data_IF_886816050902
#
_entry.id   IF_886816050902
#
_cell.length_a   1.000
_cell.length_b   1.000
_cell.length_c   1.000
_cell.angle_alpha   90.00
_cell.angle_beta   90.00
_cell.angle_gamma   90.00
#
_symmetry.space_group_name_H-M   'P 1'
#
loop_
_entity.id
_entity.type
_entity.pdbx_description
1 polymer ?
#
# COMPACT_ATOMS: atom_id res chain seq x y z
N UNK A 1 9.68 20.45 -5.01
CA UNK A 1 10.28 19.38 -4.88
C UNK A 1 10.42 18.78 -3.30
N UNK A 2 10.19 17.89 -3.65
CA UNK A 2 9.79 17.33 -2.17
C UNK A 2 11.23 17.47 -1.61
N UNK A 3 11.36 17.61 -0.01
CA UNK A 3 12.24 17.48 0.65
C UNK A 3 13.07 16.14 1.20
N UNK A 4 12.38 15.58 1.56
CA UNK A 4 12.54 14.20 1.98
C UNK A 4 11.37 13.00 1.27
N UNK A 5 12.41 11.94 1.10
CA UNK A 5 12.18 10.40 0.73
C UNK A 5 10.93 10.14 1.39
N UNK A 6 10.22 9.23 0.49
CA UNK A 6 8.91 8.89 0.53
C UNK A 6 9.05 7.28 1.15
N UNK A 7 8.78 6.83 2.43
CA UNK A 7 9.02 5.88 2.97
C UNK A 7 8.29 4.26 2.50
N UNK A 8 7.30 4.90 1.37
CA UNK A 8 6.11 3.77 1.34
C UNK A 8 6.67 3.43 -0.09
N UNK A 9 7.81 3.39 -0.72
CA UNK A 9 8.89 3.03 -1.63
C UNK A 9 10.19 2.60 -1.16
N UNK A 10 9.91 0.98 -1.90
CA UNK A 10 11.04 -0.25 -1.20
C UNK A 10 12.42 0.73 -0.94
N UNK A 11 13.12 1.24 -2.03
CA UNK A 11 14.02 1.65 -1.60
C UNK A 11 14.25 2.88 -0.21
N UNK A 12 13.14 3.63 -0.62
CA UNK A 12 13.67 4.21 0.55
C UNK A 12 13.04 3.85 1.92
N UNK A 13 12.43 2.84 2.27
CA UNK A 13 12.27 1.98 3.48
C UNK A 13 13.21 1.26 3.76
N UNK A 14 14.14 0.31 3.09
CA UNK A 14 15.33 -0.15 2.67
C UNK A 14 16.53 1.00 3.50
N UNK A 15 16.45 1.76 3.19
CA UNK A 15 17.53 2.93 3.61
C UNK A 15 17.37 3.50 4.63
N UNK A 16 15.90 3.70 4.91
CA UNK A 16 15.64 4.14 6.51
C UNK A 16 15.62 2.92 7.73
N UNK A 17 15.53 1.70 7.65
CA UNK A 17 15.53 0.71 8.14
C UNK A 17 16.34 -0.63 7.84
N UNK A 18 16.85 -0.19 6.91
CA UNK A 18 17.73 -1.60 6.35
C UNK A 18 19.10 -2.06 6.29
N UNK A 19 19.91 -0.78 7.08
CA UNK A 19 20.87 -0.99 7.51
C UNK A 19 22.12 -0.69 8.92
N UNK A 20 23.38 -1.38 9.22
CA UNK A 20 23.38 -0.99 10.17
C UNK A 20 23.17 0.50 10.72
N UNK A 21 23.54 1.31 9.83
CA UNK A 21 23.88 2.49 10.48
C UNK A 21 22.72 3.19 10.96
N UNK A 22 21.42 2.73 10.40
CA UNK A 22 19.90 3.41 10.19
C UNK A 22 19.29 2.19 11.38
N UNK A 23 19.94 1.54 11.86
CA UNK A 23 19.51 0.06 12.97
C UNK A 23 18.75 0.85 14.45
N UNK A 24 19.04 1.88 14.49
CA UNK A 24 18.75 2.92 15.57
C UNK A 24 17.09 3.51 15.26
N UNK A 25 17.26 3.40 13.96
CA UNK A 25 15.67 3.89 13.44
C UNK A 25 14.76 2.87 13.42
N UNK A 26 14.92 2.02 12.96
CA UNK A 26 14.62 1.01 13.51
C UNK A 26 13.86 -0.01 14.94
N UNK A 27 15.31 0.16 15.95
CA UNK A 27 14.35 -0.46 16.96
C UNK A 27 13.63 0.56 17.24
N UNK A 28 14.20 1.81 17.41
CA UNK A 28 12.95 2.95 18.31
C UNK A 28 11.37 2.64 17.60
N UNK A 29 11.18 2.32 16.26
CA UNK A 29 10.17 1.98 15.52
C UNK A 29 9.86 0.72 15.85
N UNK A 30 10.57 0.22 16.20
CA UNK A 30 9.84 -1.50 16.71
C UNK A 30 9.56 -1.71 18.34
N UNK A 31 9.98 -0.97 18.99
CA UNK A 31 10.24 -0.76 20.50
C UNK A 31 8.71 -0.16 20.59
N UNK A 32 8.49 1.58 19.87
CA UNK A 32 7.25 2.38 19.76
C UNK A 32 6.06 1.25 19.39
N UNK A 33 6.21 0.20 18.66
CA UNK A 33 5.24 -0.83 18.05
C UNK A 33 4.94 -1.97 19.39
N UNK A 34 5.57 -2.20 20.38
CA UNK A 34 5.66 -3.17 21.33
C UNK A 34 5.58 -2.87 22.79
N UNK A 35 5.25 -1.09 22.68
CA UNK A 35 5.00 -0.90 23.61
C UNK A 35 4.87 -1.50 25.12
N UNK A 36 6.16 -1.68 25.69
CA UNK A 36 7.00 -2.03 26.87
C UNK A 36 6.61 -3.97 26.76
N UNK A 37 6.03 -4.17 26.12
CA UNK A 37 5.92 -5.68 26.32
C UNK A 37 7.30 -6.53 26.04
N UNK A 38 7.89 -5.48 24.81
CA UNK A 38 9.29 -6.24 24.28
C UNK A 38 10.18 -4.76 24.05
N UNK A 39 11.12 -5.11 24.85
CA UNK A 39 12.60 -4.54 24.72
C UNK A 39 13.49 -4.74 23.68
N UNK A 40 13.21 -4.37 22.27
CA UNK A 40 14.36 -4.99 21.59
C UNK A 40 15.64 -4.03 21.69
N UNK A 41 16.97 -4.46 22.00
CA UNK A 41 18.22 -3.93 22.70
C UNK A 41 19.19 -3.87 21.53
N UNK A 42 18.74 -4.78 20.37
CA UNK A 42 19.94 -4.87 19.03
C UNK A 42 19.05 -5.69 18.25
N UNK A 43 19.19 -5.11 16.89
CA UNK A 43 19.08 -6.11 15.74
C UNK A 43 20.05 -6.37 14.90
N UNK A 44 20.42 -7.22 14.24
CA UNK A 44 21.21 -7.75 13.10
C UNK A 44 20.53 -8.57 11.86
N UNK A 45 21.06 -7.29 11.10
CA UNK A 45 20.21 -7.42 9.18
C UNK A 45 21.53 -8.82 8.59
N UNK A 46 20.72 -9.92 8.72
CA UNK A 46 21.28 -11.49 8.20
C UNK A 46 21.05 -11.33 6.69
N UNK A 47 22.27 -12.02 6.09
CA UNK A 47 22.26 -12.34 4.58
C UNK A 47 21.38 -13.10 4.60
N UNK A 48 20.50 -12.54 3.44
CA UNK A 48 19.25 -13.73 2.97
C UNK A 48 20.12 -15.25 2.24
N UNK A 49 21.45 -14.84 1.53
CA UNK A 49 21.60 -16.13 0.78
C UNK A 49 22.95 -16.22 1.59
N UNK A 50 22.78 -17.95 1.80
CA UNK A 50 23.95 -18.32 2.54
C UNK A 50 24.52 -19.77 1.29
N UNK A 51 26.19 -19.73 1.82
CA UNK A 51 26.58 -20.57 0.21
C UNK A 51 26.18 -21.55 0.69
N UNK A 52 26.37 -22.94 -0.07
CA UNK A 52 26.23 -24.17 0.65
C UNK A 52 27.36 -24.63 1.50
N UNK A 53 26.55 -25.86 2.20
CA UNK A 53 28.16 -25.96 3.24
C UNK A 53 29.10 -26.67 3.03
N UNK A 54 28.73 -27.34 1.70
CA UNK A 54 29.67 -28.19 0.91
C UNK A 54 30.29 -27.76 -0.33
N UNK A 55 31.74 -28.15 -0.87
CA UNK A 55 32.34 -27.65 -1.90
C UNK A 55 31.47 -28.16 -2.77
N UNK A 56 30.94 -29.19 -2.43
CA UNK A 56 29.81 -29.52 -3.74
C UNK A 56 28.51 -29.57 -4.00
N UNK A 57 28.67 -27.97 -3.14
CA UNK A 57 26.90 -27.94 -3.05
C UNK A 57 26.44 -26.46 -3.68
N UNK A 58 26.51 -26.59 -5.38
CA UNK A 58 26.37 -25.58 -5.89
C UNK A 58 24.77 -24.69 -6.21
N UNK A 59 23.93 -25.00 -4.89
CA UNK A 59 22.91 -24.06 -4.28
C UNK A 59 22.88 -23.36 -3.54
N UNK A 60 22.63 -22.24 -3.87
CA UNK A 60 22.68 -21.41 -2.77
C UNK A 60 21.79 -21.58 -1.44
N UNK A 61 21.72 -21.51 -0.17
CA UNK A 61 20.77 -22.03 0.67
C UNK A 61 19.81 -20.67 1.28
N UNK A 62 18.43 -20.17 0.74
CA UNK A 62 17.90 -19.57 1.60
C UNK A 62 17.62 -19.45 2.95
N UNK A 63 17.91 -18.55 3.74
CA UNK A 63 17.42 -19.19 4.81
C UNK A 63 15.80 -19.24 4.82
N UNK A 64 14.89 -20.10 5.80
CA UNK A 64 13.45 -19.81 5.75
C UNK A 64 13.17 -19.29 6.18
N UNK A 65 12.28 -18.57 4.97
CA UNK A 65 11.82 -16.86 4.57
C UNK A 65 10.60 -17.43 5.89
N UNK A 66 10.52 -16.76 7.05
CA UNK A 66 9.51 -16.30 8.10
C UNK A 66 9.08 -14.71 7.85
N UNK A 67 7.83 -15.00 7.24
CA UNK A 67 7.07 -13.84 6.91
C UNK A 67 5.94 -13.69 8.33
N UNK A 68 5.78 -12.23 8.98
CA UNK A 68 5.25 -11.59 10.39
C UNK A 68 4.69 -10.51 9.63
N UNK A 69 3.22 -11.73 9.96
CA UNK A 69 1.71 -10.02 9.69
C UNK A 69 1.78 -8.86 11.05
N UNK A 70 2.07 -7.72 11.15
CA UNK A 70 1.79 -6.83 12.17
C UNK A 70 -0.01 -6.27 11.77
N UNK A 71 -0.98 -6.87 12.24
CA UNK A 71 -2.30 -5.95 12.36
C UNK A 71 -2.01 -4.48 13.36
N UNK A 72 -2.09 -3.32 12.66
CA UNK A 72 -2.19 -1.94 13.41
C UNK A 72 -3.36 -1.29 13.30
N UNK A 73 -4.04 -0.85 14.44
CA UNK A 73 -5.12 -0.35 14.51
C UNK A 73 -5.25 0.79 13.86
N UNK A 74 -6.28 0.97 12.57
CA UNK A 74 -6.18 2.00 11.84
C UNK A 74 -5.59 3.99 12.38
N UNK A 75 -4.74 4.08 12.37
CA UNK A 75 -3.99 5.51 12.12
C UNK A 75 -5.19 6.99 11.70
N UNK A 76 -5.78 7.58 12.47
CA UNK A 76 -6.82 9.01 11.80
C UNK A 76 -5.86 10.22 12.50
N UNK A 77 -4.67 10.34 13.10
CA UNK A 77 -4.56 11.36 13.68
C UNK A 77 -3.86 11.94 12.22
N UNK A 78 -4.40 13.65 12.21
CA UNK A 78 -3.76 14.66 11.22
C UNK A 78 -2.99 15.34 11.66
N UNK A 79 -2.67 15.30 12.84
CA UNK A 79 -2.09 16.79 13.00
C UNK A 79 -0.55 16.09 14.04
N UNK A 80 0.13 17.17 14.59
CA UNK A 80 1.52 16.37 15.15
C UNK A 80 1.24 16.90 16.70
N UNK A 81 0.20 17.33 17.37
CA UNK A 81 -0.47 17.90 18.63
C UNK A 81 -1.25 16.27 18.98
N UNK A 82 -1.98 15.41 17.84
CA UNK A 82 -2.29 14.43 18.47
C UNK A 82 -1.84 13.27 18.59
N UNK A 83 -0.27 12.94 18.20
CA UNK A 83 0.84 12.45 18.23
C UNK A 83 1.36 11.96 19.42
N UNK A 84 0.64 11.13 20.48
CA UNK A 84 0.81 10.99 22.03
C UNK A 84 1.95 10.71 22.28
N UNK A 85 2.23 9.66 21.99
CA UNK A 85 3.61 8.21 22.01
C UNK A 85 4.36 8.48 20.83
N UNK A 86 5.83 8.21 20.54
CA UNK A 86 6.81 8.24 19.98
C UNK A 86 5.81 6.58 18.56
N UNK A 87 5.65 6.07 18.59
CA UNK A 87 4.98 5.20 17.64
C UNK A 87 4.13 6.08 16.58
N UNK A 88 2.90 6.78 17.43
CA UNK A 88 2.22 7.63 16.45
C UNK A 88 3.05 8.79 15.92
N UNK A 89 4.24 9.05 16.58
CA UNK A 89 5.28 10.07 15.48
C UNK A 89 5.87 9.10 14.51
N UNK A 90 6.47 8.26 14.49
CA UNK A 90 6.54 7.10 13.30
C UNK A 90 5.49 6.91 12.07
N UNK A 91 4.41 6.81 12.95
CA UNK A 91 3.32 6.18 11.93
C UNK A 91 3.13 7.56 11.00
N UNK A 92 2.96 8.91 11.81
CA UNK A 92 3.08 10.19 11.55
C UNK A 92 3.46 10.36 10.27
N UNK A 93 5.06 10.32 10.67
CA UNK A 93 6.24 10.65 10.00
C UNK A 93 6.16 9.70 8.71
N UNK A 94 5.87 8.41 8.32
CA UNK A 94 5.67 8.05 7.45
C UNK A 94 4.61 7.69 6.31
N UNK A 95 3.97 8.23 6.83
CA UNK A 95 3.02 8.32 5.92
C UNK A 95 2.51 9.85 5.47
N UNK A 96 3.72 10.92 5.60
CA UNK A 96 3.61 12.33 5.44
C UNK A 96 4.86 12.78 4.90
N UNK A 97 5.87 11.72 5.29
CA UNK A 97 7.15 12.29 5.35
C UNK A 97 7.53 13.12 4.46
N UNK A 98 7.54 13.22 2.85
CA UNK A 98 7.66 13.64 1.36
C UNK A 98 7.00 14.99 1.19
N UNK A 99 5.87 15.20 2.02
CA UNK A 99 5.53 16.69 2.70
C UNK A 99 5.49 17.28 3.42
N UNK A 100 6.58 17.44 4.02
CA UNK A 100 7.62 17.95 5.29
C UNK A 100 8.53 19.03 4.67
N UNK A 101 8.26 20.03 4.96
CA UNK A 101 9.67 21.19 4.62
C UNK A 101 10.81 21.09 5.98
N UNK A 102 10.28 20.79 6.97
CA UNK A 102 10.96 20.32 8.27
C UNK A 102 10.85 18.86 8.69
N UNK A 103 11.32 18.24 9.27
CA UNK A 103 10.87 16.65 9.96
C UNK A 103 10.34 17.34 11.60
N UNK A 104 9.49 16.67 11.26
CA UNK A 104 8.57 17.21 13.18
C UNK A 104 9.16 16.20 13.93
N UNK A 105 9.23 16.60 15.10
CA UNK A 105 9.41 15.98 16.34
C UNK A 105 10.80 15.46 16.58
N UNK A 106 12.16 16.42 15.97
CA UNK A 106 13.23 16.29 15.61
C UNK A 106 13.43 17.32 16.82
N UNK A 107 13.24 17.68 17.62
CA UNK A 107 13.10 18.35 19.14
C UNK A 107 13.04 17.14 19.92
N UNK A 108 11.88 16.93 19.93
CA UNK A 108 11.59 15.92 21.38
C UNK A 108 12.27 15.01 21.03
N UNK A 109 12.68 13.92 19.80
CA UNK A 109 13.15 13.13 19.79
C UNK A 109 14.30 13.02 18.81
N UNK A 110 15.52 12.69 19.22
CA UNK A 110 17.05 12.84 18.46
C UNK A 110 16.97 11.35 17.16
N UNK A 111 16.09 10.52 17.43
CA UNK A 111 15.94 9.65 16.14
C UNK A 111 15.68 9.97 14.78
N UNK A 112 14.28 11.03 14.92
CA UNK A 112 14.33 11.96 13.93
C UNK A 112 15.27 12.99 13.42
N UNK A 113 15.95 13.60 14.30
CA UNK A 113 16.53 14.42 13.98
C UNK A 113 17.85 13.60 12.32
N UNK A 114 18.39 12.20 13.11
CA UNK A 114 19.14 11.35 12.36
C UNK A 114 18.07 11.20 11.07
N UNK A 115 16.70 10.83 11.09
CA UNK A 115 15.93 10.65 10.18
C UNK A 115 15.73 11.66 9.02
N UNK A 116 15.84 12.84 9.82
CA UNK A 116 16.01 13.96 8.75
C UNK A 116 17.15 14.04 7.58
N UNK A 117 18.42 13.31 7.97
CA UNK A 117 19.55 13.31 7.75
C UNK A 117 19.43 12.39 6.88
N UNK A 118 18.81 11.20 7.12
CA UNK A 118 18.77 9.96 6.70
C UNK A 118 17.95 10.28 4.91
N UNK A 119 16.90 10.63 5.44
CA UNK A 119 16.20 11.01 4.35
C UNK A 119 16.06 12.07 3.56
N UNK A 120 16.92 12.98 3.92
CA UNK A 120 16.86 14.53 3.05
C UNK A 120 17.21 13.76 1.57
N UNK A 121 16.34 14.38 0.82
CA UNK A 121 17.20 14.12 -0.57
C UNK A 121 18.06 14.67 -1.46
N UNK A 122 18.45 15.95 -0.69
CA UNK A 122 19.93 17.00 -0.78
C UNK A 122 20.86 16.22 -0.93
N UNK A 123 20.91 15.20 0.13
CA UNK A 123 22.16 14.19 0.82
C UNK A 123 22.02 13.35 -0.05
N UNK A 124 21.48 13.01 -1.22
CA UNK A 124 21.57 11.65 -1.77
C UNK A 124 22.26 12.05 -2.49
N UNK A 125 23.25 10.45 -2.79
CA UNK A 125 24.46 10.60 -4.17
C UNK A 125 23.47 10.89 -5.67
N UNK A 126 23.95 10.77 -7.03
CA UNK A 126 23.38 10.39 -7.89
C UNK A 126 22.85 9.18 -8.37
N UNK A 127 23.49 8.39 -7.70
CA UNK A 127 22.95 6.88 -8.23
C UNK A 127 22.32 6.27 -7.19
N UNK A 128 22.18 7.12 -5.60
CA UNK A 128 20.90 7.01 -5.05
C UNK A 128 19.80 7.60 -5.50
N UNK A 129 19.97 9.18 -6.20
CA UNK A 129 18.61 9.41 -6.35
C UNK A 129 17.69 9.07 -7.57
N UNK A 130 19.07 8.06 -8.79
CA UNK A 130 18.56 7.38 -9.65
C UNK A 130 17.58 6.17 -9.37
N UNK A 131 18.16 5.33 -8.26
CA UNK A 131 17.45 3.93 -7.78
C UNK A 131 16.15 4.53 -6.93
N UNK A 132 15.64 5.47 -6.13
CA UNK A 132 14.95 6.16 -5.56
C UNK A 132 13.87 6.67 -6.49
N UNK A 133 14.29 7.26 -7.55
CA UNK A 133 13.37 7.90 -8.45
C UNK A 133 12.48 7.19 -9.60
N UNK A 134 13.43 5.92 -9.79
CA UNK A 134 13.07 4.67 -10.35
C UNK A 134 11.64 3.59 -9.72
N UNK A 135 12.45 3.64 -8.92
CA UNK A 135 10.89 2.87 -7.74
C UNK A 135 9.66 3.75 -7.21
N UNK A 136 10.07 5.24 -7.28
CA UNK A 136 8.76 6.32 -7.21
C UNK A 136 8.56 6.31 -8.90
N UNK A 137 8.83 5.38 -9.63
CA UNK A 137 8.23 5.54 -10.80
C UNK A 137 7.14 4.21 -11.35
N UNK A 138 7.96 3.78 -10.73
CA UNK A 138 7.46 1.81 -10.62
C UNK A 138 6.14 2.03 -9.81
N UNK A 139 6.12 2.65 -8.53
CA UNK A 139 4.99 2.58 -7.79
C UNK A 139 4.11 3.48 -8.34
N UNK A 140 4.32 4.73 -9.10
CA UNK A 140 3.23 5.30 -9.87
C UNK A 140 2.09 4.53 -10.91
N UNK A 141 3.59 3.82 -11.80
CA UNK A 141 2.99 2.89 -12.83
C UNK A 141 1.88 1.74 -12.22
N UNK A 142 2.46 1.24 -11.49
CA UNK A 142 1.27 0.50 -10.46
C UNK A 142 0.21 0.88 -10.34
N UNK A 143 0.33 2.02 -9.39
CA UNK A 143 -0.82 2.43 -9.28
C UNK A 143 -2.11 3.19 -10.04
N UNK A 144 -1.48 3.61 -11.54
CA UNK A 144 -2.45 3.89 -11.98
C UNK A 144 -2.73 2.43 -12.81
N UNK A 145 -1.98 1.44 -13.10
CA UNK A 145 -2.79 0.27 -13.60
C UNK A 145 -3.67 -0.35 -12.69
N UNK A 146 -3.25 -0.08 -11.31
CA UNK A 146 -4.13 -0.71 -10.50
C UNK A 146 -5.65 -0.06 -10.59
N UNK A 147 -5.56 1.32 -10.46
CA UNK A 147 -6.58 2.40 -10.56
C UNK A 147 -7.61 1.91 -11.92
N UNK A 148 -6.51 1.98 -12.98
CA UNK A 148 -7.45 1.50 -14.57
C UNK A 148 -8.64 0.04 -14.27
N UNK A 149 -7.53 -0.77 -13.52
CA UNK A 149 -8.32 -2.02 -13.60
C UNK A 149 -9.43 -2.63 -13.09
N UNK A 150 -9.60 -1.31 -11.72
CA UNK A 150 -10.83 -1.17 -10.66
C UNK A 150 -11.64 -0.58 -11.46
N UNK A 151 -11.54 0.84 -11.76
CA UNK A 151 -12.96 1.68 -12.71
C UNK A 151 -13.57 0.59 -13.46
N UNK A 152 -12.17 -0.04 -14.55
CA UNK A 152 -12.96 -1.02 -15.64
C UNK A 152 -13.41 -2.14 -14.79
N UNK A 153 -13.46 -2.63 -13.98
CA UNK A 153 -14.12 -3.96 -13.02
C UNK A 153 -15.04 -3.44 -12.49
N UNK A 154 -15.37 -2.34 -12.21
CA UNK A 154 -16.69 -1.91 -11.27
C UNK A 154 -17.39 -1.22 -12.80
N UNK A 155 -17.18 -0.70 -13.34
CA UNK A 155 -17.72 -0.40 -14.54
C UNK A 155 -18.45 -1.85 -15.63
N UNK A 156 -17.65 -2.83 -15.83
CA UNK A 156 -18.39 -4.13 -16.24
C UNK A 156 -19.49 -4.42 -15.08
N UNK A 157 -19.07 -4.11 -13.40
CA UNK A 157 -19.76 -5.22 -12.43
C UNK A 157 -21.09 -4.19 -13.00
N UNK A 158 -20.89 -3.09 -12.55
CA UNK A 158 -22.46 -2.08 -12.64
C UNK A 158 -22.87 -2.53 -14.19
N UNK A 159 -22.64 -2.59 -15.39
CA UNK A 159 -23.56 -2.91 -16.76
C UNK A 159 -23.99 -4.26 -16.70
N UNK A 160 -22.80 -5.31 -16.22
CA UNK A 160 -23.37 -6.52 -15.85
C UNK A 160 -24.93 -6.54 -14.77
N UNK A 161 -25.12 -5.88 -13.88
CA UNK A 161 -25.83 -5.53 -13.03
C UNK A 161 -27.38 -5.14 -13.16
N UNK A 162 -27.10 -4.26 -14.09
CA UNK A 162 -27.96 -3.46 -14.84
C UNK A 162 -28.79 -4.15 -16.01
N UNK A 163 -27.72 -5.16 -16.73
CA UNK A 163 -28.88 -6.00 -17.59
C UNK A 163 -29.56 -6.65 -17.08
N UNK A 164 -28.71 -7.57 -15.60
CA UNK A 164 -29.39 -8.32 -15.01
C UNK A 164 -30.89 -8.17 -14.16
N UNK A 165 -30.81 -7.00 -13.51
CA UNK A 165 -31.98 -6.13 -13.24
C UNK A 165 -33.02 -6.23 -14.47
N UNK A 166 -32.75 -5.31 -15.45
CA UNK A 166 -33.69 -5.36 -16.97
C UNK A 166 -34.18 -6.60 -16.91
N UNK A 167 -33.72 -7.60 -17.32
CA UNK A 167 -34.38 -8.83 -17.07
C UNK A 167 -34.72 -9.21 -16.42
N UNK A 168 -34.56 -9.00 -14.86
CA UNK A 168 -35.46 -9.68 -13.69
C UNK A 168 -36.93 -8.67 -13.85
N UNK A 169 -36.53 -7.36 -14.09
CA UNK A 169 -38.06 -6.63 -14.34
C UNK A 169 -38.34 -6.97 -15.03
N UNK A 170 -38.73 -7.28 -16.60
CA UNK A 170 -38.58 -7.57 -17.56
C UNK A 170 -40.24 -9.25 -17.45
N UNK A 171 -39.54 -10.24 -15.92
CA UNK A 171 -39.65 -10.82 -15.96
C UNK A 171 -40.92 -10.31 -14.87
N UNK A 172 -40.80 -9.71 -14.23
CA UNK A 172 -41.92 -9.22 -13.20
C UNK A 172 -42.96 -8.46 -14.25
N UNK A 173 -42.68 -7.61 -15.23
CA UNK A 173 -43.74 -7.26 -15.91
C UNK A 173 -44.41 -8.00 -16.65
N UNK A 174 -43.80 -9.19 -17.17
CA UNK A 174 -44.53 -10.19 -17.63
C UNK A 174 -45.52 -11.09 -16.85
N UNK A 175 -44.84 -11.15 -15.55
CA UNK A 175 -45.86 -11.94 -14.77
C UNK A 175 -47.45 -11.31 -14.40
N UNK A 176 -46.85 -9.60 -14.52
CA UNK A 176 -48.09 -8.84 -14.12
C UNK A 176 -49.00 -8.75 -15.24
N UNK A 177 -48.55 -9.47 -16.79
CA UNK A 177 -49.81 -9.52 -17.69
C UNK A 177 -49.78 -8.53 -18.53
N UNK A 178 -48.33 -8.07 -18.34
CA UNK A 178 -48.18 -6.73 -19.70
C UNK A 178 -47.97 -7.37 -20.87
N UNK A 179 -48.64 -6.77 -21.97
CA UNK A 179 -47.78 -6.94 -23.44
C UNK A 179 -46.37 -6.58 -23.82
N UNK A 180 -45.37 -8.08 -24.22
CA UNK A 180 -44.09 -8.10 -25.04
C UNK A 180 -44.05 -6.53 -25.18
N UNK A 181 -44.59 -5.67 -26.34
CA UNK A 181 -44.54 -4.37 -26.70
C UNK A 181 -44.14 -3.28 -25.63
N UNK A 182 -45.21 -3.51 -24.34
CA UNK A 182 -44.81 -2.47 -23.28
C UNK A 182 -43.64 -3.01 -22.35
N UNK A 183 -43.40 -3.91 -22.61
CA UNK A 183 -42.18 -4.37 -21.47
C UNK A 183 -40.98 -4.16 -22.01
N UNK A 184 -40.97 -4.22 -23.85
CA UNK A 184 -39.92 -3.89 -24.33
C UNK A 184 -39.84 -2.43 -23.94
N UNK A 185 -40.65 -1.47 -24.18
CA UNK A 185 -40.30 -0.19 -23.76
C UNK A 185 -40.14 0.26 -22.64
N UNK A 186 -40.27 -0.60 -21.73
CA UNK A 186 -40.27 -0.10 -20.03
C UNK A 186 -39.00 -0.52 -19.78
N UNK A 187 -38.49 -1.91 -20.21
CA UNK A 187 -37.16 -2.19 -19.95
C UNK A 187 -35.49 -1.70 -20.82
N UNK A 188 -36.01 -0.79 -21.71
CA UNK A 188 -35.41 -0.61 -23.09
C UNK A 188 -34.21 -2.21 -23.46
N UNK A 189 -35.14 -2.81 -23.66
CA UNK A 189 -34.49 -4.14 -23.91
C UNK A 189 -35.74 -4.58 -25.65
N UNK A 190 -34.92 -5.41 -26.22
CA UNK A 190 -35.68 -5.96 -27.47
C UNK A 190 -36.57 -7.10 -27.39
N UNK A 191 -37.15 -7.04 -28.32
CA UNK A 191 -38.50 -7.59 -28.42
C UNK A 191 -37.95 -9.00 -28.44
N UNK A 192 -37.46 -9.51 -29.55
CA UNK A 192 -36.73 -10.77 -29.41
C UNK A 192 -36.21 -11.09 -28.32
N UNK A 193 -35.48 -10.39 -27.14
CA UNK A 193 -34.89 -10.94 -26.21
C UNK A 193 -36.09 -11.42 -25.14
N UNK A 194 -36.99 -10.45 -25.12
CA UNK A 194 -38.38 -10.41 -24.53
C UNK A 194 -39.18 -12.12 -24.67
N UNK A 195 -39.21 -11.72 -26.06
CA UNK A 195 -39.73 -13.39 -26.05
C UNK A 195 -39.09 -14.48 -26.05
N UNK A 196 -37.64 -14.43 -25.96
CA UNK A 196 -36.88 -15.74 -25.21
C UNK A 196 -37.09 -15.49 -23.65
N UNK A 197 -37.12 -15.01 -22.89
CA UNK A 197 -37.71 -14.69 -21.43
C UNK A 197 -39.19 -15.31 -21.71
N UNK A 198 -39.68 -15.33 -22.29
CA UNK A 198 -41.27 -16.01 -22.00
C UNK A 198 -41.48 -17.58 -22.47
N UNK A 199 -40.47 -18.26 -23.34
CA UNK A 199 -40.11 -19.29 -23.06
C UNK A 199 -39.78 -20.32 -22.02
#
# INVERSE_FOLDING_TARGET
>A
MARFIDPRVDWAFKRIFGSEDTKECLITFLNGLFEDELVIKDVTFAKTEKLGLRPDDRGVVFDRMRIVYLQLPLFDKHTEAECMDIFDCWIYIMKNMNMFEQMPFSEKYPVFRKLAEIGDLRKLSREELELYDEDIKNMRDIYATRKFDEKRGMEKGMAKGMAKEKIATAYRLLSMGLSEAQVSTATELPLEEIQKIRK
#
